data_IF_575985204226
#
_entry.id   IF_575985204226
#
_cell.length_a   1.000
_cell.length_b   1.000
_cell.length_c   1.000
_cell.angle_alpha   90.00
_cell.angle_beta   90.00
_cell.angle_gamma   90.00
#
_symmetry.space_group_name_H-M   'P 1'
#
loop_
_entity.id
_entity.type
_entity.pdbx_description
1 polymer ?
#
# COMPACT_ATOMS: atom_id res chain seq x y z
N UNK A 1 -10.64 -20.04 -14.37
CA UNK A 1 -11.76 -20.51 -14.42
C UNK A 1 -12.66 -19.20 -14.47
N UNK A 2 -13.16 -18.23 -13.59
CA UNK A 2 -14.41 -17.60 -13.68
C UNK A 2 -14.05 -16.48 -15.38
N UNK A 3 -12.62 -16.19 -14.98
CA UNK A 3 -12.04 -15.03 -16.20
C UNK A 3 -12.61 -16.10 -17.59
N UNK A 4 -11.94 -17.43 -17.43
CA UNK A 4 -12.97 -17.71 -19.17
C UNK A 4 -14.31 -18.02 -18.76
N UNK A 5 -14.85 -18.26 -18.17
CA UNK A 5 -16.67 -18.49 -17.97
C UNK A 5 -16.81 -17.05 -18.13
N UNK A 6 -16.50 -15.63 -18.30
CA UNK A 6 -16.94 -14.86 -19.08
C UNK A 6 -16.24 -14.10 -19.77
N UNK A 7 -15.11 -15.17 -20.82
CA UNK A 7 -14.52 -14.54 -21.85
C UNK A 7 -13.66 -13.49 -21.65
N UNK A 8 -13.37 -13.19 -20.45
CA UNK A 8 -12.54 -11.75 -20.11
C UNK A 8 -10.83 -11.86 -20.76
N UNK A 9 -10.63 -10.84 -21.03
CA UNK A 9 -9.11 -10.81 -21.83
C UNK A 9 -8.66 -10.12 -21.21
N UNK A 10 -8.93 -9.20 -20.22
CA UNK A 10 -8.24 -8.50 -19.21
C UNK A 10 -8.33 -8.78 -17.29
N UNK A 11 -7.93 -8.41 -16.76
CA UNK A 11 -8.26 -8.59 -15.09
C UNK A 11 -7.51 -7.50 -14.92
N UNK A 12 -8.11 -6.57 -13.73
CA UNK A 12 -7.36 -5.69 -12.61
C UNK A 12 -7.42 -6.76 -11.35
N UNK A 13 -6.51 -6.69 -10.84
CA UNK A 13 -6.32 -7.06 -9.43
C UNK A 13 -5.92 -6.24 -8.20
N UNK A 14 -6.66 -5.89 -7.49
CA UNK A 14 -6.06 -5.54 -6.01
C UNK A 14 -5.86 -6.41 -4.65
N UNK A 15 -5.32 -6.07 -3.63
CA UNK A 15 -5.38 -6.35 -2.54
C UNK A 15 -5.49 -5.68 -1.96
N UNK A 16 -5.49 -6.14 -0.02
CA UNK A 16 -5.64 -5.43 1.07
C UNK A 16 -4.63 -5.73 1.84
N UNK A 17 -3.49 -4.88 2.26
CA UNK A 17 -2.46 -5.29 3.53
C UNK A 17 -1.06 -5.36 2.79
N UNK A 18 -0.11 -6.20 3.16
CA UNK A 18 1.09 -6.48 2.76
C UNK A 18 1.77 -7.67 3.11
N UNK A 19 2.94 -8.30 2.16
CA UNK A 19 3.48 -9.43 2.43
C UNK A 19 2.70 -10.27 2.38
N UNK A 20 1.85 -11.03 2.74
CA UNK A 20 1.13 -12.11 2.20
C UNK A 20 0.20 -11.70 1.06
N UNK A 21 -0.47 -10.63 1.04
CA UNK A 21 -1.16 -9.92 0.17
C UNK A 21 -0.23 -10.18 -1.17
N UNK A 22 0.38 -9.54 -0.59
CA UNK A 22 1.79 -8.89 -2.31
C UNK A 22 2.04 -11.04 -2.86
N UNK A 23 2.50 -11.47 -2.10
CA UNK A 23 2.49 -12.93 -2.79
C UNK A 23 1.19 -13.59 -3.39
N UNK A 24 0.04 -12.98 -2.77
CA UNK A 24 -0.99 -13.49 -3.41
C UNK A 24 -1.92 -12.82 -4.43
N UNK A 25 -1.40 -11.44 -4.38
CA UNK A 25 -1.12 -10.95 -5.98
C UNK A 25 -0.45 -11.40 -7.23
N UNK A 26 1.04 -11.17 -6.95
CA UNK A 26 1.45 -12.02 -7.92
C UNK A 26 1.19 -13.35 -8.53
N UNK A 27 0.82 -14.23 -7.37
CA UNK A 27 0.74 -15.24 -7.36
C UNK A 27 -0.77 -15.50 -8.83
N UNK A 28 -1.80 -14.65 -8.45
CA UNK A 28 -3.00 -14.35 -9.36
C UNK A 28 -2.33 -13.69 -10.57
N UNK A 29 -1.43 -12.48 -10.33
CA UNK A 29 -0.83 -12.20 -12.05
C UNK A 29 -0.49 -13.27 -12.70
N UNK A 30 0.64 -14.15 -12.56
CA UNK A 30 1.43 -15.05 -13.01
C UNK A 30 -0.01 -15.90 -13.25
N UNK A 31 -0.79 -16.51 -12.85
CA UNK A 31 -1.94 -17.45 -13.13
C UNK A 31 -2.58 -16.87 -13.92
N UNK A 32 -3.53 -15.83 -14.33
CA UNK A 32 -3.36 -14.96 -15.46
C UNK A 32 -3.01 -15.01 -16.31
N UNK A 33 -1.51 -14.23 -16.33
CA UNK A 33 -1.04 -14.08 -17.33
C UNK A 33 -0.80 -15.31 -17.99
N UNK A 34 -0.26 -16.20 -17.67
CA UNK A 34 -0.03 -17.89 -18.28
C UNK A 34 -0.76 -18.39 -19.01
N UNK A 35 -2.09 -17.65 -18.86
CA UNK A 35 -3.45 -18.19 -19.90
C UNK A 35 -3.71 -17.08 -20.95
N UNK A 36 -2.51 -15.76 -21.44
CA UNK A 36 -3.39 -15.23 -22.44
C UNK A 36 -3.90 -13.85 -21.37
N UNK A 37 -4.48 -14.15 -19.90
CA UNK A 37 -5.57 -12.88 -19.63
C UNK A 37 -3.92 -11.54 -19.12
N UNK A 38 -4.40 -10.56 -19.22
CA UNK A 38 -3.72 -9.18 -19.41
C UNK A 38 -3.99 -8.69 -18.17
N UNK A 39 -3.13 -8.53 -17.29
CA UNK A 39 -3.12 -8.60 -15.87
C UNK A 39 -3.00 -7.28 -15.67
N UNK A 40 -3.30 -6.13 -15.10
CA UNK A 40 -2.98 -4.95 -13.85
C UNK A 40 -3.27 -5.11 -12.78
N UNK A 41 -2.14 -4.70 -11.92
CA UNK A 41 -1.89 -4.96 -10.30
C UNK A 41 -2.17 -3.31 -9.60
N UNK A 42 -3.27 -3.44 -8.94
CA UNK A 42 -3.06 -1.90 -7.80
C UNK A 42 -3.14 -2.27 -6.08
N UNK A 43 -1.93 -1.73 -5.79
CA UNK A 43 -1.12 -2.11 -4.75
C UNK A 43 -0.64 -1.20 -3.85
N UNK A 44 -0.55 -0.53 -2.89
CA UNK A 44 0.60 0.07 -2.01
C UNK A 44 1.78 -0.75 -2.12
N UNK A 45 3.55 0.25 -1.54
CA UNK A 45 4.45 0.02 -1.20
C UNK A 45 5.07 -0.42 -0.05
N UNK A 46 5.24 -0.60 0.01
CA UNK A 46 6.09 -1.11 1.70
C UNK A 46 7.48 -0.61 1.62
N UNK A 47 8.33 0.01 1.01
CA UNK A 47 9.44 0.47 0.10
C UNK A 47 10.89 0.88 0.98
N UNK A 48 10.13 1.04 2.62
CA UNK A 48 11.37 1.94 3.20
C UNK A 48 11.02 3.81 3.22
N UNK A 49 11.50 4.27 4.21
CA UNK A 49 11.42 5.56 4.44
C UNK A 49 11.57 6.45 2.98
N UNK A 50 12.91 5.86 2.34
CA UNK A 50 13.34 6.48 1.51
C UNK A 50 13.38 5.87 -0.08
N UNK A 51 11.98 4.80 0.36
CA UNK A 51 11.73 4.28 -0.61
C UNK A 51 12.25 3.26 -1.94
N UNK A 52 13.77 3.36 -1.62
CA UNK A 52 14.58 2.39 -1.51
C UNK A 52 14.92 0.81 -1.56
N UNK A 53 14.06 0.59 -0.84
CA UNK A 53 13.75 -0.94 -0.49
C UNK A 53 12.84 -1.80 -1.48
N UNK A 54 13.29 -2.85 -1.35
CA UNK A 54 11.98 -3.96 -1.97
C UNK A 54 10.82 -3.56 -1.95
N UNK A 55 10.11 -3.18 -2.55
CA UNK A 55 8.42 -2.45 -2.39
C UNK A 55 7.64 -3.18 -2.48
N UNK A 56 7.73 -4.63 -2.79
CA UNK A 56 6.42 -5.73 -2.76
C UNK A 56 7.60 -6.94 -1.86
N UNK A 57 6.73 -7.68 -0.86
CA UNK A 57 7.15 -9.20 -0.68
C UNK A 57 7.98 -9.51 -1.66
N UNK A 58 6.91 -9.78 -2.60
CA UNK A 58 7.06 -10.78 -4.40
C UNK A 58 7.17 -9.78 -5.44
N UNK A 59 7.98 -10.49 -6.41
CA UNK A 59 7.84 -10.07 -7.29
C UNK A 59 8.11 -10.72 -9.21
N UNK A 60 7.67 -10.61 -9.78
CA UNK A 60 7.85 -11.61 -10.99
C UNK A 60 7.70 -10.84 -12.33
N UNK A 61 8.48 -11.54 -12.96
CA UNK A 61 8.74 -10.77 -15.04
C UNK A 61 7.43 -10.77 -15.29
N UNK A 62 6.64 -11.42 -15.31
CA UNK A 62 5.07 -11.43 -16.12
C UNK A 62 4.36 -10.39 -15.23
N UNK A 63 4.24 -9.88 -14.18
CA UNK A 63 3.70 -8.42 -13.55
C UNK A 63 4.16 -7.20 -14.31
N UNK A 64 4.13 -7.16 -15.24
CA UNK A 64 4.81 -5.82 -16.17
C UNK A 64 4.02 -4.86 -16.09
N UNK A 65 2.78 -4.52 -15.63
CA UNK A 65 1.63 -3.30 -15.33
C UNK A 65 1.12 -3.25 -13.95
N UNK A 66 1.65 -2.44 -12.87
CA UNK A 66 1.38 -2.42 -11.57
C UNK A 66 1.39 -0.95 -11.05
N UNK A 67 0.30 -0.74 -10.73
CA UNK A 67 -0.18 0.71 -9.85
C UNK A 67 -0.01 0.89 -8.91
N UNK A 68 0.60 1.25 -8.27
CA UNK A 68 1.16 2.04 -6.61
C UNK A 68 0.30 3.16 -6.53
N UNK A 69 -0.54 2.90 -5.36
CA UNK A 69 -1.24 3.97 -4.48
C UNK A 69 -0.57 4.63 -3.25
N UNK A 70 1.04 4.97 -3.33
CA UNK A 70 1.91 5.08 -3.04
C UNK A 70 2.65 4.58 -1.78
N UNK A 71 3.60 4.89 -1.06
CA UNK A 71 4.72 4.17 -0.35
C UNK A 71 3.68 4.46 1.28
N UNK A 72 3.81 3.40 1.97
CA UNK A 72 3.02 3.49 3.54
C UNK A 72 4.39 3.57 4.39
N UNK A 73 5.35 3.66 4.06
CA UNK A 73 6.92 4.01 4.60
C UNK A 73 6.81 5.22 4.88
N UNK A 74 6.60 6.01 4.18
CA UNK A 74 7.05 7.39 3.54
C UNK A 74 7.13 8.01 5.25
N UNK A 75 7.54 8.50 5.79
CA UNK A 75 7.53 10.00 6.94
C UNK A 75 6.99 10.56 7.04
N UNK A 76 5.95 10.91 7.89
CA UNK A 76 4.81 11.91 8.07
C UNK A 76 5.39 12.74 9.73
N UNK A 77 4.84 13.56 9.31
CA UNK A 77 4.82 14.55 10.47
C UNK A 77 3.12 15.20 10.93
N UNK A 78 2.87 14.69 12.37
CA UNK A 78 1.18 15.34 12.16
C UNK A 78 0.99 16.35 13.49
N UNK A 79 0.83 17.36 13.14
CA UNK A 79 0.96 18.30 14.02
C UNK A 79 0.27 17.89 15.44
N UNK A 80 0.39 18.94 16.58
CA UNK A 80 -0.48 18.80 17.76
C UNK A 80 -1.42 19.07 17.83
N UNK A 81 -2.70 18.51 18.61
CA UNK A 81 -4.27 19.35 18.11
C UNK A 81 -4.55 19.21 19.35
N UNK A 82 -5.51 20.41 19.20
CA UNK A 82 -6.10 20.81 20.82
C UNK A 82 -7.15 19.99 21.30
N UNK A 83 -7.41 18.24 21.00
CA UNK A 83 -7.95 17.63 21.31
C UNK A 83 -7.80 16.27 20.73
N UNK A 84 -7.46 15.54 21.86
CA UNK A 84 -7.28 14.00 21.84
C UNK A 84 -8.38 13.20 22.44
N UNK A 85 -8.70 12.00 21.53
CA UNK A 85 -9.46 11.10 22.12
C UNK A 85 -8.92 10.07 22.41
N UNK A 86 -8.55 9.30 23.15
CA UNK A 86 -8.36 7.60 23.22
C UNK A 86 -6.57 8.01 23.94
N UNK A 87 -5.96 7.23 23.97
CA UNK A 87 -4.38 6.93 24.33
C UNK A 87 -3.22 7.87 23.67
N UNK A 88 -2.47 8.69 23.61
CA UNK A 88 -1.92 9.50 22.36
C UNK A 88 -0.13 8.45 22.25
N UNK A 89 -0.32 7.81 23.72
CA UNK A 89 1.26 7.37 23.96
C UNK A 89 1.13 5.22 22.84
N UNK A 90 0.35 5.03 22.60
CA UNK A 90 -0.18 4.58 21.84
C UNK A 90 0.71 4.45 20.13
N UNK A 91 1.20 5.85 20.08
CA UNK A 91 2.20 5.81 18.51
C UNK A 91 3.16 5.52 18.55
N UNK A 92 3.60 5.22 19.83
CA UNK A 92 5.23 5.24 20.00
C UNK A 92 5.04 2.85 19.57
N UNK A 93 3.96 2.87 19.76
CA UNK A 93 4.44 0.86 19.29
C UNK A 93 3.45 0.24 18.55
N UNK A 94 2.11 1.82 17.56
CA UNK A 94 1.81 1.13 16.63
C UNK A 94 2.14 0.66 15.23
N UNK A 95 1.48 -0.39 14.57
CA UNK A 95 2.33 -0.30 13.07
C UNK A 95 2.55 0.97 12.27
N UNK A 96 3.79 1.39 12.31
CA UNK A 96 4.39 2.65 11.53
C UNK A 96 4.74 3.92 12.39
N UNK A 97 4.89 3.40 13.56
CA UNK A 97 5.37 3.90 15.08
C UNK A 97 6.30 3.31 15.26
N UNK A 98 7.19 3.87 16.51
CA UNK A 98 8.26 3.39 16.90
C UNK A 98 8.64 4.37 18.34
N UNK A 99 9.36 3.84 19.16
CA UNK A 99 9.62 4.67 20.76
C UNK A 99 10.53 6.20 20.47
N UNK A 100 9.52 7.24 20.68
CA UNK A 100 10.04 8.50 20.23
C UNK A 100 9.14 9.29 19.54
N UNK A 101 7.76 8.31 18.30
CA UNK A 101 6.92 8.91 17.57
C UNK A 101 6.22 9.99 18.23
N UNK A 102 5.62 10.10 19.39
CA UNK A 102 5.27 10.81 20.18
C UNK A 102 6.43 12.22 20.77
N UNK A 103 6.15 13.42 20.42
CA UNK A 103 7.23 14.33 21.21
C UNK A 103 6.06 14.88 21.99
N UNK A 104 6.62 15.88 23.20
CA UNK A 104 6.31 16.52 24.43
C UNK A 104 5.08 17.67 23.87
N UNK A 105 5.32 18.28 23.02
CA UNK A 105 4.54 19.39 22.93
C UNK A 105 3.45 18.47 21.94
N UNK A 106 2.95 16.93 21.73
CA UNK A 106 2.37 16.58 21.20
C UNK A 106 2.28 15.95 19.97
N UNK A 107 2.93 16.73 19.17
CA UNK A 107 3.10 15.92 17.33
C UNK A 107 3.38 14.89 17.49
N UNK A 108 3.17 13.94 16.11
CA UNK A 108 3.62 12.23 15.83
C UNK A 108 4.74 12.45 14.89
N UNK A 109 6.04 11.87 14.67
CA UNK A 109 6.35 11.64 13.43
C UNK A 109 6.25 10.49 13.38
N UNK A 110 5.86 9.88 12.21
CA UNK A 110 6.00 8.14 11.93
C UNK A 110 5.67 7.95 10.45
N UNK A 111 5.74 7.04 10.26
CA UNK A 111 5.37 6.27 8.67
C UNK A 111 4.04 6.00 8.35
N UNK A 112 3.62 6.89 7.08
CA UNK A 112 2.36 7.42 6.69
C UNK A 112 1.35 6.43 7.18
N UNK A 113 1.62 4.61 7.10
CA UNK A 113 0.48 3.45 7.66
C UNK A 113 0.14 3.31 9.10
N UNK A 114 0.47 4.34 9.88
CA UNK A 114 -0.78 5.16 10.92
C UNK A 114 -1.93 5.58 10.87
N UNK A 115 -1.90 6.00 9.38
CA UNK A 115 -3.62 6.39 8.86
C UNK A 115 -3.63 5.18 8.16
N UNK A 116 -4.51 4.68 8.67
CA UNK A 116 -5.41 3.09 8.24
C UNK A 116 -6.14 3.97 6.37
N UNK A 117 -5.93 3.28 5.79
CA UNK A 117 -6.18 3.16 4.08
C UNK A 117 -5.63 5.00 3.47
N UNK A 118 -4.38 5.36 4.00
CA UNK A 118 -4.16 6.57 3.59
C UNK A 118 -3.28 6.23 1.68
N UNK A 119 -2.81 4.65 1.62
CA UNK A 119 -2.75 4.09 0.51
C UNK A 119 -3.26 3.54 -0.08
N UNK A 120 -5.09 3.43 0.06
CA UNK A 120 -5.65 2.35 -0.47
C UNK A 120 -6.08 2.34 -1.79
N UNK A 121 -5.85 1.09 -2.40
CA UNK A 121 -5.75 0.77 -3.85
C UNK A 121 -7.12 0.82 -4.55
N UNK A 122 -8.22 1.03 -3.45
CA UNK A 122 -9.64 0.71 -3.88
C UNK A 122 -10.17 2.40 -4.48
N UNK A 123 -9.58 3.17 -4.41
CA UNK A 123 -9.71 4.64 -5.39
C UNK A 123 -10.24 5.86 -4.38
N UNK A 124 -10.31 5.39 -2.75
CA UNK A 124 -10.76 7.03 -2.31
C UNK A 124 -9.98 7.75 -2.22
N UNK A 125 -8.97 7.81 -2.42
CA UNK A 125 -7.78 8.78 -2.09
C UNK A 125 -7.93 10.38 -3.48
N UNK A 126 -7.16 10.86 -3.40
CA UNK A 126 -7.14 12.33 -3.88
C UNK A 126 -5.83 12.37 -5.13
N UNK A 127 -5.01 10.91 -5.29
CA UNK A 127 -3.75 10.79 -6.07
C UNK A 127 -4.72 10.39 -7.37
N UNK A 128 -4.03 11.37 -8.46
CA UNK A 128 -4.37 10.88 -9.83
C UNK A 128 -2.96 10.55 -10.80
N UNK A 129 -2.75 10.14 -12.04
CA UNK A 129 -2.14 9.84 -12.55
C UNK A 129 -2.67 12.12 -13.60
N UNK A 130 -1.79 12.43 -13.87
CA UNK A 130 -1.90 13.78 -14.25
C UNK A 130 -0.99 13.55 -16.09
N UNK A 131 -1.79 13.74 -16.78
CA UNK A 131 -0.80 13.93 -18.16
C UNK A 131 0.19 14.32 -18.22
N UNK A 132 1.37 13.65 -18.71
CA UNK A 132 2.37 13.74 -19.05
C UNK A 132 2.97 14.88 -19.91
#
# INVERSE_FOLDING_TARGET
KLVEMLGAEGAIVSEEGFGNPDADLMMNCVKLEKRDIKTVLLTDEYAGRDGASQSLADANSLASAVVSAGNANELIDLPPVKRVIGHPEAANVIAGGWDGSLAADGSIAAELQVIVGATNELGFSRLSAKDA
#
